data_IF_595081414668
#
_entry.id   IF_595081414668
#
_cell.length_a   1.000
_cell.length_b   1.000
_cell.length_c   1.000
_cell.angle_alpha   90.00
_cell.angle_beta   90.00
_cell.angle_gamma   90.00
#
_symmetry.space_group_name_H-M   'P 1'
#
loop_
_entity.id
_entity.type
_entity.pdbx_description
1 polymer ?
#
# COMPACT_ATOMS: atom_id res chain seq x y z
N UNK A 1 19.82 -1.88 27.45
CA UNK A 1 18.01 -1.78 28.26
C UNK A 1 16.99 -1.68 26.83
N UNK A 2 16.27 -2.54 26.79
CA UNK A 2 15.81 -2.66 25.83
C UNK A 2 14.30 -1.48 26.02
N UNK A 3 13.97 -0.69 25.67
CA UNK A 3 12.57 0.04 25.59
C UNK A 3 11.41 -0.65 25.42
N UNK A 4 10.91 -0.93 26.36
CA UNK A 4 9.50 -1.63 26.46
C UNK A 4 8.31 -0.98 25.85
N UNK A 5 8.25 -1.40 23.88
CA UNK A 5 7.32 -0.69 23.31
C UNK A 5 5.88 -1.00 23.73
N UNK A 6 5.27 0.15 24.27
CA UNK A 6 3.59 0.03 24.60
C UNK A 6 3.31 -0.70 23.28
N UNK A 7 1.94 -1.34 23.27
CA UNK A 7 1.23 -1.57 22.55
C UNK A 7 0.27 -0.33 22.04
N UNK A 8 -0.08 0.13 20.72
CA UNK A 8 -0.10 1.10 20.07
C UNK A 8 -2.21 1.02 20.58
N UNK A 9 -2.24 2.33 21.32
CA UNK A 9 -3.56 2.85 21.59
C UNK A 9 -4.30 1.97 20.22
N UNK A 10 -6.24 2.06 20.09
CA UNK A 10 -6.63 1.60 18.33
C UNK A 10 -7.12 2.99 18.07
N UNK A 11 -7.31 3.60 19.03
CA UNK A 11 -7.69 5.46 18.14
C UNK A 11 -6.56 6.05 17.64
N UNK A 12 -5.21 5.68 18.03
CA UNK A 12 -3.86 6.33 17.44
C UNK A 12 -3.66 5.38 15.67
N UNK A 13 -4.03 4.22 16.07
CA UNK A 13 -3.84 3.45 14.86
C UNK A 13 -4.81 3.49 13.85
N UNK A 14 -5.99 3.94 14.14
CA UNK A 14 -7.14 4.51 13.50
C UNK A 14 -6.52 5.79 12.86
N UNK A 15 -5.64 7.08 13.11
CA UNK A 15 -5.17 7.91 12.32
C UNK A 15 -3.98 7.63 11.77
N UNK A 16 -2.91 6.76 11.93
CA UNK A 16 -1.23 6.76 11.91
C UNK A 16 -1.34 5.36 11.01
N UNK A 17 -2.01 4.44 11.14
CA UNK A 17 -1.87 3.43 10.28
C UNK A 17 -2.19 3.88 8.85
N UNK A 18 -1.57 2.71 7.95
CA UNK A 18 -1.64 2.63 6.53
C UNK A 18 -1.02 3.96 5.97
N UNK A 19 -0.58 4.40 6.36
CA UNK A 19 0.63 5.78 6.12
C UNK A 19 2.11 4.94 4.96
N UNK A 20 2.14 5.69 3.62
CA UNK A 20 2.66 5.30 2.94
C UNK A 20 4.38 5.75 3.51
N UNK A 21 5.65 5.38 2.60
CA UNK A 21 6.49 6.15 2.40
C UNK A 21 6.72 7.33 2.04
N UNK A 22 6.11 8.29 0.95
CA UNK A 22 5.88 9.41 0.50
C UNK A 22 5.77 10.36 1.40
N UNK A 23 6.14 10.39 2.63
CA UNK A 23 6.16 11.38 3.69
C UNK A 23 4.71 12.60 3.10
N UNK A 24 3.81 12.43 2.66
CA UNK A 24 2.75 13.12 2.66
C UNK A 24 2.17 13.45 3.95
N UNK A 25 1.35 14.09 4.75
CA UNK A 25 0.67 14.27 5.78
C UNK A 25 -0.55 13.39 5.33
N UNK A 26 -1.14 13.36 4.45
CA UNK A 26 -2.29 12.46 3.79
C UNK A 26 -1.53 11.02 3.29
N UNK A 27 -2.25 10.06 2.91
CA UNK A 27 -1.82 9.83 1.69
C UNK A 27 -2.35 9.99 0.51
N UNK A 28 -1.36 9.68 -0.38
CA UNK A 28 -1.78 9.73 -2.07
C UNK A 28 -2.88 8.98 -2.51
N UNK A 29 -3.76 9.38 -3.29
CA UNK A 29 -5.10 8.99 -3.39
C UNK A 29 -4.59 7.96 -4.72
N UNK A 30 -4.76 6.96 -4.95
CA UNK A 30 -4.38 5.99 -6.38
C UNK A 30 -5.59 6.22 -6.90
N UNK A 31 -6.49 6.96 -8.05
CA UNK A 31 -7.03 7.03 -8.90
C UNK A 31 -6.86 6.55 -9.70
N UNK A 32 -6.02 5.47 -10.14
CA UNK A 32 -5.91 4.40 -11.49
C UNK A 32 -6.28 2.96 -11.51
N UNK A 33 -6.57 2.44 -12.89
CA UNK A 33 -7.09 1.54 -12.90
C UNK A 33 -6.12 0.74 -13.11
N UNK A 34 -4.93 0.95 -13.95
CA UNK A 34 -3.94 0.38 -14.49
C UNK A 34 -2.20 0.97 -14.05
N UNK A 35 -1.62 0.56 -14.39
CA UNK A 35 0.47 1.26 -14.37
C UNK A 35 0.68 0.41 -15.70
N UNK A 36 1.82 1.71 -15.70
CA UNK A 36 3.17 1.01 -17.03
C UNK A 36 3.45 0.19 -16.42
N UNK A 37 4.69 -0.47 -17.20
CA UNK A 37 5.56 -1.32 -16.97
C UNK A 37 7.08 -1.03 -17.71
N UNK A 38 7.90 -0.96 -17.38
CA UNK A 38 9.39 -0.37 -17.72
C UNK A 38 9.56 -1.34 -19.45
N UNK A 39 8.85 -2.73 -18.76
CA UNK A 39 9.61 -3.55 -20.28
C UNK A 39 8.49 -4.62 -20.46
N UNK A 40 8.96 -4.91 -21.14
CA UNK A 40 7.79 -6.62 -21.69
C UNK A 40 8.01 -7.60 -20.32
N UNK A 41 9.48 -8.24 -19.84
CA UNK A 41 9.21 -8.45 -18.57
C UNK A 41 8.25 -8.41 -17.21
N UNK A 42 8.75 -6.92 -17.12
CA UNK A 42 7.56 -6.80 -16.27
C UNK A 42 6.29 -6.77 -16.33
N UNK A 43 5.57 -6.57 -17.56
CA UNK A 43 4.23 -6.51 -18.44
C UNK A 43 4.07 -7.98 -17.69
N UNK A 44 5.46 -9.10 -18.25
CA UNK A 44 4.57 -10.44 -18.22
C UNK A 44 4.33 -10.64 -16.90
N UNK A 45 6.05 -10.42 -15.69
CA UNK A 45 5.53 -10.74 -14.46
C UNK A 45 4.36 -10.08 -13.81
N UNK A 46 3.73 -9.01 -14.07
CA UNK A 46 2.54 -8.36 -13.63
C UNK A 46 1.48 -8.77 -13.41
N UNK A 47 1.31 -9.37 -15.30
CA UNK A 47 0.33 -10.13 -15.52
C UNK A 47 -0.25 -11.72 -14.96
N UNK A 48 0.78 -12.03 -14.07
CA UNK A 48 0.72 -13.13 -13.66
C UNK A 48 0.51 -13.16 -11.82
N UNK A 49 0.78 -11.74 -11.24
CA UNK A 49 0.74 -11.42 -10.00
C UNK A 49 -0.78 -11.22 -9.77
N UNK A 50 -0.26 -12.09 -8.20
CA UNK A 50 -1.64 -11.88 -7.34
C UNK A 50 -1.90 -11.13 -6.28
N UNK A 51 -2.97 -10.09 -5.90
CA UNK A 51 -2.17 -9.46 -4.98
C UNK A 51 -1.54 -8.53 -4.75
N UNK A 52 -1.01 -8.00 -5.85
CA UNK A 52 0.46 -6.85 -6.50
C UNK A 52 -0.40 -5.76 -6.69
N UNK A 53 0.26 -4.69 -5.96
CA UNK A 53 -0.20 -3.42 -6.52
C UNK A 53 0.81 -2.99 -7.83
N UNK A 54 0.55 -2.00 -8.51
CA UNK A 54 1.34 -1.37 -9.84
C UNK A 54 0.88 -2.21 -10.98
N UNK A 55 -0.07 -3.07 -11.12
CA UNK A 55 -0.56 -3.33 -12.10
C UNK A 55 -2.01 -3.71 -12.57
N UNK A 56 -2.70 -3.96 -12.15
CA UNK A 56 -3.96 -3.78 -12.20
C UNK A 56 -5.25 -3.99 -10.60
N UNK A 57 -5.68 -2.65 -10.69
CA UNK A 57 -6.64 -2.26 -9.42
C UNK A 57 -7.55 -3.32 -9.09
N UNK A 58 -8.01 -4.26 -10.21
CA UNK A 58 -9.06 -4.90 -9.96
C UNK A 58 -8.53 -5.85 -8.44
N UNK A 59 -7.47 -6.24 -8.44
CA UNK A 59 -6.61 -7.45 -7.68
C UNK A 59 -5.68 -6.95 -6.51
N UNK A 60 -5.12 -5.41 -7.05
CA UNK A 60 -4.18 -4.71 -5.74
C UNK A 60 -4.31 -3.20 -5.95
N UNK A 61 -4.49 -2.28 -4.92
CA UNK A 61 -4.31 -0.82 -5.48
C UNK A 61 -3.64 -0.46 -4.35
N UNK A 62 -2.69 0.39 -4.67
CA UNK A 62 -1.66 1.20 -3.37
C UNK A 62 -2.55 1.63 -2.23
N UNK A 63 -3.84 2.34 -2.26
CA UNK A 63 -4.58 2.99 -1.54
C UNK A 63 -5.76 1.57 -0.49
N UNK A 64 -5.70 0.87 -1.41
CA UNK A 64 -6.78 -0.25 -0.77
C UNK A 64 -5.46 -0.96 -0.25
N UNK A 65 -4.02 -1.92 -0.22
CA UNK A 65 -3.37 -1.89 0.02
C UNK A 65 -2.91 -1.13 1.39
N UNK A 66 -2.55 0.31 1.60
CA UNK A 66 -2.36 1.01 2.80
C UNK A 66 -3.75 1.06 3.74
N UNK A 67 -4.58 0.66 3.54
CA UNK A 67 -6.22 0.39 4.55
C UNK A 67 -6.29 -1.14 4.63
N UNK A 68 -6.15 -2.19 3.84
CA UNK A 68 -5.95 -3.46 4.26
C UNK A 68 -4.65 -3.65 5.40
N UNK A 69 -3.62 -3.13 5.48
CA UNK A 69 -2.42 -3.31 6.45
C UNK A 69 -2.79 -2.23 7.52
N UNK A 70 -3.38 -1.04 7.29
CA UNK A 70 -4.14 -0.73 9.27
C UNK A 70 -5.52 -1.48 9.74
N UNK A 71 -6.05 -2.36 8.96
CA UNK A 71 -7.05 -3.14 9.93
C UNK A 71 -6.84 -4.57 10.13
#
# INVERSE_FOLDING_TARGET
>A
MAIERRAQQPETTAITAGRDSSGALTPPLWASTTWDTADLDGTHAGAKGVHKTGFYSRYANPTVDAFERAI
#
